data_IF_841619449579
#
_entry.id   IF_841619449579
#
_cell.length_a   1.000
_cell.length_b   1.000
_cell.length_c   1.000
_cell.angle_alpha   90.00
_cell.angle_beta   90.00
_cell.angle_gamma   90.00
#
_symmetry.space_group_name_H-M   'P 1'
#
loop_
_entity.id
_entity.type
_entity.pdbx_description
1 polymer ?
#
# COMPACT_ATOMS: atom_id res chain seq x y z
N UNK A 1 5.72 7.15 26.65
CA UNK A 1 6.10 6.49 25.34
C UNK A 1 5.04 7.18 23.75
N UNK A 2 6.12 7.06 22.66
CA UNK A 2 5.45 7.37 21.52
C UNK A 2 4.22 6.37 20.73
N UNK A 3 3.14 7.23 20.84
CA UNK A 3 2.44 6.40 20.04
C UNK A 3 1.81 6.82 18.54
N UNK A 4 1.71 5.58 17.30
CA UNK A 4 2.00 5.41 16.49
C UNK A 4 0.40 5.49 15.71
N UNK A 5 -0.32 6.32 15.08
CA UNK A 5 -1.99 6.28 14.64
C UNK A 5 -1.75 5.29 13.58
N UNK A 6 -3.01 4.88 13.12
CA UNK A 6 -3.03 3.50 12.02
C UNK A 6 -4.86 4.27 11.54
N UNK A 7 -4.41 3.80 10.09
CA UNK A 7 -5.99 4.33 9.28
C UNK A 7 -6.13 2.79 8.55
N UNK A 8 -6.98 2.58 8.38
CA UNK A 8 -7.78 1.37 7.66
C UNK A 8 -8.99 1.29 6.63
N UNK A 9 -9.23 0.96 6.09
CA UNK A 9 -10.24 0.81 5.26
C UNK A 9 -10.12 -0.91 4.39
N UNK A 10 -11.79 -0.92 4.03
CA UNK A 10 -11.76 -2.63 3.65
C UNK A 10 -12.82 -1.89 2.37
N UNK A 11 -12.62 -1.97 1.13
CA UNK A 11 -13.70 -1.84 -0.12
C UNK A 11 -14.16 -2.97 -0.99
N UNK A 12 -15.18 -3.10 -1.56
CA UNK A 12 -15.36 -4.06 -2.57
C UNK A 12 -16.56 -3.11 -3.54
N UNK A 13 -15.11 -3.29 -5.01
CA UNK A 13 -15.97 -2.70 -6.42
C UNK A 13 -16.53 -3.91 -7.20
N UNK A 14 -17.93 -3.96 -7.64
CA UNK A 14 -18.36 -4.85 -8.46
C UNK A 14 -18.37 -4.85 -9.92
N UNK A 15 -17.16 -4.29 -10.38
CA UNK A 15 -16.73 -4.27 -11.82
C UNK A 15 -15.25 -4.74 -11.84
N UNK A 16 -14.99 -5.32 -13.23
CA UNK A 16 -13.65 -5.34 -13.84
C UNK A 16 -13.34 -3.84 -14.34
N UNK A 17 -11.86 -3.19 -14.14
CA UNK A 17 -11.77 -2.19 -14.69
C UNK A 17 -10.34 -1.82 -14.77
N UNK A 18 -9.25 -0.55 -14.71
CA UNK A 18 -8.54 -0.49 -14.64
C UNK A 18 -8.65 0.28 -13.24
N UNK A 19 -7.34 -0.06 -12.73
CA UNK A 19 -6.57 0.74 -11.75
C UNK A 19 -5.64 1.49 -12.47
N UNK A 20 -5.90 2.69 -12.28
CA UNK A 20 -4.83 4.04 -12.17
C UNK A 20 -4.63 4.69 -11.31
N UNK A 21 -3.23 4.15 -10.88
CA UNK A 21 -2.44 5.20 -9.84
C UNK A 21 -1.43 6.15 -10.39
N UNK A 22 -1.89 7.07 -9.05
CA UNK A 22 -0.72 7.82 -9.24
C UNK A 22 0.54 7.94 -8.17
N UNK A 23 1.20 8.10 -8.02
CA UNK A 23 2.49 7.37 -6.79
C UNK A 23 3.47 8.66 -6.91
N UNK A 24 3.95 9.21 -5.69
CA UNK A 24 4.98 9.45 -5.27
C UNK A 24 5.37 9.13 -3.54
N UNK A 25 6.34 8.60 -3.53
CA UNK A 25 7.00 8.09 -2.29
C UNK A 25 7.10 6.69 -1.97
N UNK A 26 7.13 6.20 -0.83
CA UNK A 26 7.57 5.26 -0.23
C UNK A 26 6.20 3.76 -0.05
N UNK A 27 5.57 4.68 0.33
CA UNK A 27 3.95 4.09 0.05
C UNK A 27 3.63 2.86 -1.39
N UNK A 28 3.46 1.73 -0.80
CA UNK A 28 3.07 0.73 -1.84
C UNK A 28 1.87 0.46 -2.08
N UNK A 29 1.66 0.19 -3.34
CA UNK A 29 0.39 -0.46 -3.87
C UNK A 29 0.63 -2.03 -4.51
N UNK A 30 0.03 -3.04 -4.12
CA UNK A 30 0.01 -4.19 -4.72
C UNK A 30 -1.06 -4.50 -5.22
N UNK A 31 -1.03 -6.12 -6.36
CA UNK A 31 -2.16 -6.25 -6.28
C UNK A 31 -1.83 -7.90 -6.99
N UNK A 32 -3.10 -8.29 -5.60
CA UNK A 32 -3.43 -10.28 -5.93
C UNK A 32 -4.07 -10.44 -6.77
N UNK A 33 -3.68 -11.00 -8.16
CA UNK A 33 -4.12 -11.49 -8.96
C UNK A 33 -3.76 -13.01 -9.32
N UNK A 34 -4.49 -13.79 -9.62
CA UNK A 34 -4.18 -15.55 -9.73
C UNK A 34 -3.38 -15.97 -8.55
N UNK A 35 -3.18 -15.59 -7.47
CA UNK A 35 -3.23 -16.13 -6.13
C UNK A 35 -1.42 -15.70 -5.95
N UNK A 36 -1.12 -14.52 -6.75
CA UNK A 36 0.19 -13.96 -7.06
C UNK A 36 0.17 -12.17 -6.57
N UNK A 37 1.32 -12.15 -5.45
CA UNK A 37 1.09 -10.81 -5.06
C UNK A 37 2.37 -9.90 -6.00
N UNK A 38 1.47 -8.81 -6.58
CA UNK A 38 2.49 -8.21 -7.51
C UNK A 38 2.55 -6.63 -6.67
N UNK A 39 3.83 -6.19 -6.82
CA UNK A 39 3.76 -4.86 -6.29
C UNK A 39 3.76 -4.00 -7.93
N UNK A 40 3.15 -3.55 -7.47
CA UNK A 40 2.72 -2.22 -8.69
C UNK A 40 3.38 -1.12 -8.63
N UNK A 41 3.97 -0.68 -8.11
CA UNK A 41 4.93 0.82 -7.09
C UNK A 41 6.34 0.21 -7.05
N UNK A 42 7.43 1.49 -7.32
CA UNK A 42 8.74 1.13 -7.22
C UNK A 42 8.80 2.08 -6.31
N UNK A 43 9.66 1.28 -5.30
CA UNK A 43 10.16 2.21 -4.18
C UNK A 43 10.69 3.20 -4.00
N UNK A 44 10.59 4.58 -3.62
CA UNK A 44 11.83 5.55 -3.95
C UNK A 44 12.65 5.77 -2.59
N UNK A 45 13.47 5.18 -2.28
CA UNK A 45 14.15 5.02 -0.71
C UNK A 45 15.44 5.52 -1.11
N UNK A 46 15.09 6.84 -1.90
CA UNK A 46 16.79 7.08 -1.77
C UNK A 46 16.73 8.39 0.05
N UNK A 47 18.15 8.05 0.08
CA UNK A 47 18.77 9.17 1.53
C UNK A 47 18.13 10.49 1.42
N UNK A 48 17.20 10.84 2.27
CA UNK A 48 17.28 12.31 2.15
C UNK A 48 15.45 12.35 0.99
N UNK A 49 14.95 11.50 0.82
CA UNK A 49 14.14 11.98 0.02
C UNK A 49 13.16 12.95 0.47
N UNK A 50 12.41 12.73 1.52
CA UNK A 50 11.56 13.27 2.41
C UNK A 50 11.91 14.59 2.13
N UNK A 51 13.13 14.99 2.37
CA UNK A 51 13.52 16.56 2.83
C UNK A 51 13.72 17.16 1.04
N UNK A 52 13.98 16.25 0.07
CA UNK A 52 13.81 16.53 -1.31
C UNK A 52 12.25 16.85 -1.50
N UNK A 53 11.44 15.64 -1.07
CA UNK A 53 10.24 15.91 -1.70
C UNK A 53 9.39 17.27 -1.00
N UNK A 54 9.75 17.87 0.28
CA UNK A 54 9.15 19.15 1.06
C UNK A 54 9.45 20.17 0.27
N UNK A 55 11.22 20.14 -0.25
CA UNK A 55 11.59 21.06 -0.81
C UNK A 55 10.70 21.55 -2.49
N UNK A 56 10.65 20.14 -2.94
CA UNK A 56 9.93 20.24 -4.35
C UNK A 56 8.60 20.86 -4.34
N UNK A 57 7.71 20.60 -3.41
CA UNK A 57 6.49 21.15 -2.90
C UNK A 57 6.49 22.36 -2.79
N UNK A 58 7.85 22.81 -1.96
CA UNK A 58 7.57 24.65 -1.95
C UNK A 58 8.24 25.04 -3.06
N UNK A 59 9.35 24.33 -3.44
CA UNK A 59 10.12 25.02 -5.01
C UNK A 59 9.18 25.39 -6.28
N UNK A 60 8.45 24.87 -6.31
CA UNK A 60 7.60 24.14 -7.85
C UNK A 60 8.46 23.51 -8.83
N UNK A 61 9.60 22.78 -7.75
CA UNK A 61 10.25 21.34 -8.50
C UNK A 61 9.89 20.96 -9.31
N UNK A 62 10.03 20.02 -10.08
CA UNK A 62 9.55 18.35 -10.55
C UNK A 62 9.29 17.66 -9.69
N UNK A 63 8.09 16.99 -9.27
CA UNK A 63 7.84 15.63 -8.35
C UNK A 63 8.28 14.74 -9.77
N UNK A 64 9.05 13.86 -9.56
CA UNK A 64 8.94 12.26 -10.23
C UNK A 64 7.55 11.65 -9.63
N UNK A 65 6.89 12.09 -10.25
CA UNK A 65 5.36 11.22 -10.16
C UNK A 65 5.05 9.85 -10.86
N UNK A 66 4.82 8.54 -10.18
CA UNK A 66 5.06 7.50 -11.19
C UNK A 66 3.79 7.31 -11.26
N UNK A 67 3.34 7.05 -12.20
CA UNK A 67 1.84 6.84 -13.20
C UNK A 67 1.70 5.15 -13.60
N UNK A 68 1.02 4.36 -13.02
CA UNK A 68 0.72 3.44 -13.43
C UNK A 68 -1.00 2.55 -13.74
N UNK A 69 -0.79 1.29 -15.02
CA UNK A 69 -2.34 1.02 -14.54
C UNK A 69 -2.15 -0.28 -14.80
N UNK A 70 -3.25 -0.90 -14.31
CA UNK A 70 -3.01 -2.12 -14.37
C UNK A 70 -4.83 -2.85 -14.54
N UNK A 71 -5.32 -3.90 -15.35
CA UNK A 71 -5.88 -4.33 -15.62
C UNK A 71 -6.53 -5.73 -14.32
N UNK A 72 -7.61 -4.83 -13.86
CA UNK A 72 -8.45 -6.04 -12.56
C UNK A 72 -9.33 -6.94 -13.67
N UNK A 73 -9.46 -7.85 -12.89
CA UNK A 73 -10.87 -8.84 -13.08
C UNK A 73 -11.15 -9.19 -11.55
N UNK A 74 -12.36 -9.93 -11.38
CA UNK A 74 -13.16 -10.73 -10.58
C UNK A 74 -11.95 -11.15 -9.66
N UNK A 75 -12.00 -11.21 -8.45
CA UNK A 75 -11.78 -12.01 -7.60
C UNK A 75 -9.94 -11.32 -6.97
N UNK A 76 -9.71 -10.47 -8.69
CA UNK A 76 -8.35 -9.86 -7.61
C UNK A 76 -8.32 -8.91 -6.28
N UNK A 77 -7.15 -8.30 -5.73
CA UNK A 77 -7.89 -7.39 -4.51
C UNK A 77 -6.50 -6.38 -4.86
N UNK A 78 -6.91 -5.48 -4.57
CA UNK A 78 -5.80 -4.46 -4.51
C UNK A 78 -5.55 -3.46 -2.77
N UNK A 79 -4.26 -3.67 -2.63
CA UNK A 79 -3.90 -3.64 -1.36
C UNK A 79 -3.03 -2.25 -1.36
N UNK A 80 -3.11 -1.14 -0.73
CA UNK A 80 -2.38 -0.08 -0.89
C UNK A 80 -1.94 0.20 0.77
N UNK A 81 -0.85 0.07 1.05
CA UNK A 81 0.06 0.53 2.74
C UNK A 81 1.25 1.38 2.81
N UNK A 82 0.98 1.63 4.00
CA UNK A 82 2.63 2.89 4.59
C UNK A 82 3.50 1.76 4.77
N UNK A 83 4.89 2.24 5.04
CA UNK A 83 6.36 1.48 4.78
C UNK A 83 6.26 0.83 6.65
N UNK A 84 5.38 1.23 7.26
CA UNK A 84 4.67 0.75 8.65
C UNK A 84 4.04 -0.45 8.61
N UNK A 85 4.12 -1.01 7.43
CA UNK A 85 3.65 -2.19 7.33
C UNK A 85 4.63 -3.45 6.92
N UNK A 86 4.62 -2.73 5.71
CA UNK A 86 5.61 -3.81 4.74
C UNK A 86 6.94 -3.63 5.47
N UNK A 87 7.66 -2.78 6.74
CA UNK A 87 8.79 -2.76 6.69
C UNK A 87 8.57 -4.04 7.88
N UNK A 88 7.32 -4.17 9.06
CA UNK A 88 7.35 -4.82 9.99
C UNK A 88 7.13 -6.83 9.20
N UNK A 89 6.12 -6.63 8.12
CA UNK A 89 5.78 -8.48 7.59
C UNK A 89 6.53 -7.51 6.02
N UNK A 90 6.84 -9.76 5.83
CA UNK A 90 7.00 -9.59 4.62
C UNK A 90 6.02 -9.65 3.56
N UNK A 91 6.21 -9.85 2.18
CA UNK A 91 5.49 -9.85 0.93
C UNK A 91 4.49 -11.52 1.09
N UNK A 92 5.43 -12.42 1.49
CA UNK A 92 4.54 -13.93 2.01
C UNK A 92 3.99 -13.74 2.87
N UNK A 93 3.99 -13.00 4.19
CA UNK A 93 2.78 -13.08 5.22
C UNK A 93 1.66 -11.85 4.14
N UNK A 94 2.01 -11.14 4.04
CA UNK A 94 0.51 -10.07 3.11
C UNK A 94 -0.29 -10.91 2.00
N UNK A 95 0.64 -11.62 1.13
CA UNK A 95 0.68 -12.54 -0.03
C UNK A 95 -0.75 -13.64 0.66
N UNK A 96 -0.04 -14.42 1.82
CA UNK A 96 -1.12 -14.91 2.61
C UNK A 96 -2.46 -15.08 3.34
N UNK A 97 -2.26 -13.62 3.77
CA UNK A 97 -3.25 -12.86 4.86
C UNK A 97 -4.11 -12.62 3.63
N UNK A 98 -3.86 -11.69 2.63
CA UNK A 98 -5.16 -11.12 1.08
C UNK A 98 -5.38 -12.49 0.83
N UNK A 99 -4.75 -13.97 0.08
CA UNK A 99 -5.70 -14.75 -0.33
C UNK A 99 -6.67 -15.19 0.61
N UNK A 100 -6.63 -15.21 2.44
CA UNK A 100 -7.19 -15.96 3.20
C UNK A 100 -8.78 -14.66 3.31
N UNK A 101 -8.64 -13.67 2.39
CA UNK A 101 -9.60 -12.81 2.75
C UNK A 101 -10.06 -11.83 3.85
N UNK A 102 -8.52 -11.48 4.59
CA UNK A 102 -8.74 -10.69 5.45
C UNK A 102 -9.12 -9.25 4.85
N UNK A 103 -9.80 -8.93 6.18
CA UNK A 103 -9.80 -7.03 5.83
C UNK A 103 -9.12 -6.29 6.71
N UNK A 104 -8.83 -4.65 5.96
CA UNK A 104 -7.74 -3.95 6.72
C UNK A 104 -7.81 -3.95 8.11
N UNK A 105 -9.10 -3.91 8.86
CA UNK A 105 -8.96 -3.62 10.08
C UNK A 105 -8.09 -4.90 11.29
N UNK A 106 -8.52 -5.99 10.94
CA UNK A 106 -8.41 -7.33 10.99
C UNK A 106 -6.84 -7.25 11.16
N UNK A 107 -5.67 -6.78 9.30
CA UNK A 107 -4.51 -6.70 9.32
C UNK A 107 -3.96 -5.94 9.81
N UNK A 108 -4.80 -4.64 10.03
CA UNK A 108 -3.80 -3.20 10.92
C UNK A 108 -3.28 -3.81 12.53
N UNK A 109 -4.84 -4.48 12.77
CA UNK A 109 -4.57 -5.31 14.22
C UNK A 109 -3.53 -6.08 14.48
N UNK A 110 -3.07 -6.86 13.88
CA UNK A 110 -2.20 -8.12 13.86
C UNK A 110 -0.73 -7.44 13.46
N UNK A 111 -0.67 -6.37 12.22
CA UNK A 111 0.56 -5.88 12.66
C UNK A 111 1.09 -4.35 13.45
N UNK A 112 -0.23 -4.33 14.38
CA UNK A 112 0.39 -3.62 15.71
C UNK A 112 1.08 -4.30 16.87
N UNK A 113 0.32 -5.59 16.52
CA UNK A 113 1.03 -6.54 17.59
C UNK A 113 2.61 -6.58 17.65
N UNK A 114 3.15 -6.48 16.16
CA UNK A 114 4.72 -6.43 15.97
C UNK A 114 5.21 -5.27 16.30
N UNK A 115 4.61 -4.43 17.21
CA UNK A 115 5.31 -2.98 17.47
C UNK A 115 5.95 -2.12 16.39
N UNK A 116 5.15 -1.64 15.58
CA UNK A 116 5.69 -1.09 14.32
C UNK A 116 6.41 0.35 14.71
N UNK A 117 7.13 0.70 13.80
CA UNK A 117 8.20 1.61 14.59
C UNK A 117 7.67 2.99 13.60
N UNK A 118 6.69 3.22 12.93
CA UNK A 118 6.36 4.03 12.31
C UNK A 118 4.59 4.21 12.26
N UNK A 119 3.97 4.89 12.17
CA UNK A 119 2.29 5.25 11.57
C UNK A 119 2.02 3.71 10.28
N UNK A 120 1.19 3.58 11.03
CA UNK A 120 0.58 2.30 9.38
C UNK A 120 -0.88 2.49 9.26
N UNK A 121 -0.92 2.52 7.94
CA UNK A 121 -2.24 2.70 7.13
C UNK A 121 -2.20 1.62 5.86
N UNK A 122 -3.71 0.98 6.15
CA UNK A 122 -3.91 0.00 4.75
C UNK A 122 -5.25 0.54 4.04
N UNK A 123 -5.16 -0.24 3.10
CA UNK A 123 -6.57 -0.01 2.39
C UNK A 123 -6.59 -1.38 1.58
N UNK A 124 -7.66 -2.07 1.53
CA UNK A 124 -7.94 -3.29 1.06
C UNK A 124 -9.05 -2.83 -0.10
N UNK A 125 -9.30 -3.41 -1.28
CA UNK A 125 -10.14 -3.13 -2.32
C UNK A 125 -10.45 -4.29 -3.15
N UNK A 126 -11.61 -5.20 -2.61
CA UNK A 126 -11.86 -6.45 -3.19
C UNK A 126 -12.69 -6.14 -4.62
N UNK A 127 -12.23 -6.59 -5.85
CA UNK A 127 -13.03 -6.73 -7.30
C UNK A 127 -13.77 -7.86 -7.07
N UNK A 128 -15.21 -7.31 -6.91
CA UNK A 128 -16.25 -9.31 -7.14
C UNK A 128 -16.80 -8.91 -8.34
#
# INVERSE_FOLDING_TARGET
AEEYGSHDKTFEIAQNGILSLAHVGDSRCYVLSNRSLIQITEDENVPGYQNVLTQALGSKERLKIQNKDFQLSSGDVVFLCTDGIYNEVGDEYLKNKLLDGINAESLVGEVLLQNPKDNISAIIINVI
#
